data_IF_299114820944
#
_entry.id   IF_299114820944
#
_cell.length_a   1.000
_cell.length_b   1.000
_cell.length_c   1.000
_cell.angle_alpha   90.00
_cell.angle_beta   90.00
_cell.angle_gamma   90.00
#
_symmetry.space_group_name_H-M   'P 1'
#
loop_
_entity.id
_entity.type
_entity.pdbx_description
1 polymer ?
#
# COMPACT_ATOMS: atom_id res chain seq x y z
N UNK A 1 -13.09 7.25 3.31
CA UNK A 1 -12.51 6.07 3.19
C UNK A 1 -11.70 5.54 3.61
N UNK A 2 -11.83 3.76 4.45
CA UNK A 2 -10.74 3.59 5.21
C UNK A 2 -9.19 3.10 4.26
N UNK A 3 -9.28 2.95 2.93
CA UNK A 3 -8.38 2.73 2.33
C UNK A 3 -7.70 3.68 1.64
N UNK A 4 -8.30 5.27 2.66
CA UNK A 4 -7.16 6.34 2.79
C UNK A 4 -6.52 6.49 3.74
N UNK A 5 -6.86 5.53 5.18
CA UNK A 5 -5.81 5.98 6.43
C UNK A 5 -4.89 4.77 6.12
N UNK A 6 -4.08 5.34 7.45
CA UNK A 6 -2.49 4.63 7.70
C UNK A 6 -2.79 3.22 7.85
N UNK A 7 -2.28 2.18 7.19
CA UNK A 7 -2.14 1.04 6.71
C UNK A 7 -0.86 0.30 7.32
N UNK A 8 -1.21 -0.84 8.09
CA UNK A 8 0.11 -1.71 8.50
C UNK A 8 0.29 -2.80 7.54
N UNK A 9 1.40 -3.28 7.34
CA UNK A 9 1.53 -4.44 6.38
C UNK A 9 2.46 -6.03 6.82
N UNK A 10 1.94 -6.78 7.78
CA UNK A 10 2.83 -7.57 8.33
C UNK A 10 3.63 -9.09 7.73
N UNK A 11 5.07 -8.90 7.48
CA UNK A 11 5.41 -10.34 7.44
C UNK A 11 5.37 -11.53 8.15
N UNK A 12 4.79 -12.90 8.17
CA UNK A 12 4.46 -13.30 9.29
C UNK A 12 3.68 -14.70 9.22
N UNK A 13 3.34 -15.52 10.12
CA UNK A 13 2.47 -16.73 10.01
C UNK A 13 1.05 -15.85 9.49
N UNK A 14 0.87 -14.66 9.99
CA UNK A 14 -1.08 -14.32 9.81
C UNK A 14 -1.46 -14.90 10.83
N UNK A 15 -1.10 -15.13 11.50
CA UNK A 15 -2.39 -16.27 13.00
C UNK A 15 -2.98 -14.82 13.66
N UNK A 16 -4.11 -14.96 13.86
CA UNK A 16 -5.12 -14.05 14.86
C UNK A 16 -4.68 -13.56 16.07
N UNK A 17 -3.64 -14.10 16.74
CA UNK A 17 -2.93 -13.85 18.43
C UNK A 17 -1.36 -12.49 17.50
N UNK A 18 -0.85 -12.55 16.59
CA UNK A 18 0.02 -12.07 15.98
C UNK A 18 -1.22 -10.78 15.29
N UNK A 19 -1.63 -10.84 14.80
CA UNK A 19 -2.91 -9.83 13.95
C UNK A 19 -3.54 -8.98 14.96
N UNK A 20 -4.01 -9.18 16.51
CA UNK A 20 -4.58 -8.69 17.41
C UNK A 20 -3.56 -7.73 18.16
N UNK A 21 -2.12 -8.74 18.19
CA UNK A 21 -1.29 -7.71 18.80
C UNK A 21 -0.56 -6.38 18.21
N UNK A 22 -0.52 -6.80 16.69
CA UNK A 22 -0.11 -5.33 16.11
C UNK A 22 -1.54 -4.50 16.21
N UNK A 23 -2.41 -4.77 16.10
CA UNK A 23 -3.51 -3.86 16.23
C UNK A 23 -3.87 -3.41 17.79
N UNK A 24 -3.49 -4.05 18.78
CA UNK A 24 -3.77 -3.71 20.02
C UNK A 24 -2.22 -2.75 20.62
N UNK A 25 -0.87 -3.05 19.39
CA UNK A 25 0.17 -2.08 20.01
C UNK A 25 -0.24 -0.72 19.35
N UNK A 26 -0.82 -0.89 18.12
CA UNK A 26 -1.13 0.73 17.63
C UNK A 26 -2.02 1.51 18.42
N UNK A 27 -3.31 1.24 19.04
CA UNK A 27 -3.67 1.56 19.89
C UNK A 27 -3.24 1.91 21.01
N UNK A 28 -2.47 1.16 21.83
CA UNK A 28 -1.25 1.19 23.14
C UNK A 28 -0.55 2.50 23.00
N UNK A 29 -0.05 2.72 21.58
CA UNK A 29 0.86 3.76 21.14
C UNK A 29 -0.24 5.37 20.62
N UNK A 30 -1.16 5.26 20.57
CA UNK A 30 -2.09 5.79 20.12
C UNK A 30 -1.93 6.73 18.68
N UNK A 31 -1.75 5.36 17.75
CA UNK A 31 -1.61 5.65 16.11
C UNK A 31 -2.67 4.76 15.59
N UNK A 32 -3.86 5.81 15.12
CA UNK A 32 -4.82 5.27 14.08
C UNK A 32 -4.62 4.45 13.01
N UNK A 33 -5.20 3.52 12.92
CA UNK A 33 -4.74 2.43 12.15
C UNK A 33 -6.00 1.86 11.22
N UNK A 34 -6.21 1.72 9.58
CA UNK A 34 -7.22 1.41 9.19
C UNK A 34 -7.36 0.66 8.61
N UNK A 35 -5.80 -0.49 7.90
CA UNK A 35 -6.05 -2.24 7.49
C UNK A 35 -4.96 -2.21 8.19
N UNK A 36 -4.89 -4.08 8.44
CA UNK A 36 -3.21 -5.16 8.59
C UNK A 36 -3.79 -5.54 6.92
N UNK A 37 -2.50 -5.84 6.63
CA UNK A 37 -1.66 -6.40 5.73
C UNK A 37 -1.20 -7.51 5.88
N UNK A 38 -1.88 -8.90 5.55
CA UNK A 38 -1.14 -10.28 5.68
C UNK A 38 -0.56 -10.66 4.64
N UNK A 39 0.72 -10.74 4.95
CA UNK A 39 1.76 -11.57 3.84
C UNK A 39 1.31 -13.02 3.53
N UNK A 40 1.73 -13.43 2.36
CA UNK A 40 1.78 -14.91 1.79
C UNK A 40 1.88 -15.91 2.80
N UNK A 41 2.60 -15.91 3.95
CA UNK A 41 2.59 -16.25 5.38
C UNK A 41 1.32 -16.93 5.62
N UNK A 42 0.13 -16.38 5.79
CA UNK A 42 -1.37 -16.96 5.77
C UNK A 42 -1.09 -17.48 5.20
N UNK A 43 -1.22 -18.29 3.90
CA UNK A 43 -1.38 -19.17 2.80
C UNK A 43 -0.85 -20.30 3.04
N UNK A 44 -1.34 -21.27 3.73
CA UNK A 44 -1.28 -22.69 4.68
C UNK A 44 -0.77 -23.41 2.72
N UNK A 45 0.62 -23.61 3.36
CA UNK A 45 2.19 -24.39 2.46
C UNK A 45 1.15 -25.41 1.36
N UNK A 46 0.84 -24.14 0.02
CA UNK A 46 0.67 -25.16 -1.09
C UNK A 46 -0.72 -24.78 -1.71
N UNK A 47 -1.41 -24.42 -0.91
CA UNK A 47 -3.14 -24.31 -1.65
C UNK A 47 -3.46 -22.76 -1.56
N UNK A 48 -3.56 -22.21 -3.03
CA UNK A 48 -3.81 -21.19 -3.45
C UNK A 48 -5.74 -21.56 -3.52
N UNK A 49 -6.25 -21.24 -2.67
CA UNK A 49 -7.51 -21.92 -2.75
C UNK A 49 -8.46 -22.58 -1.78
N UNK A 50 -7.72 -22.80 -0.64
CA UNK A 50 -8.15 -23.27 1.03
C UNK A 50 -8.35 -21.50 1.29
N UNK A 51 -10.05 -21.44 1.59
CA UNK A 51 -10.37 -20.54 2.30
C UNK A 51 -9.48 -19.82 3.74
N UNK A 52 -9.62 -18.26 3.93
CA UNK A 52 -8.48 -18.18 5.61
C UNK A 52 -9.26 -19.39 6.42
N UNK A 53 -8.22 -19.90 7.05
CA UNK A 53 -8.43 -20.43 7.90
C UNK A 53 -9.68 -19.98 8.55
N UNK A 54 -10.45 -20.69 8.92
CA UNK A 54 -11.59 -20.25 10.26
C UNK A 54 -11.69 -19.30 11.28
N UNK A 55 -10.22 -19.04 11.65
CA UNK A 55 -10.12 -17.98 12.30
C UNK A 55 -10.05 -16.94 11.87
N UNK A 56 -9.46 -17.04 10.32
CA UNK A 56 -9.26 -15.56 9.50
C UNK A 56 -10.47 -14.56 9.27
N UNK A 57 -11.69 -15.61 9.35
CA UNK A 57 -13.08 -14.99 8.88
C UNK A 57 -13.59 -14.27 9.72
N UNK A 58 -13.35 -14.95 11.27
CA UNK A 58 -13.73 -14.24 12.74
C UNK A 58 -13.12 -13.19 12.95
N UNK A 59 -11.53 -13.50 12.83
CA UNK A 59 -11.00 -11.59 12.73
C UNK A 59 -11.19 -11.04 12.20
N UNK A 60 -11.18 -11.14 10.58
CA UNK A 60 -11.72 -9.98 9.75
C UNK A 60 -13.17 -9.28 10.20
N UNK A 61 -14.03 -9.96 11.02
CA UNK A 61 -15.59 -9.79 11.43
C UNK A 61 -14.96 -8.73 12.71
N UNK A 62 -14.39 -9.30 13.12
CA UNK A 62 -14.21 -8.85 14.96
C UNK A 62 -13.41 -7.16 14.24
N UNK A 63 -12.30 -7.10 13.39
CA UNK A 63 -11.24 -6.19 13.27
C UNK A 63 -12.66 -4.73 12.58
N UNK A 64 -13.09 -5.22 11.94
CA UNK A 64 -14.02 -4.45 11.36
C UNK A 64 -15.32 -3.65 12.32
N UNK A 65 -15.42 -3.90 13.70
CA UNK A 65 -16.16 -3.32 14.47
C UNK A 65 -15.64 -3.00 15.07
N UNK A 66 -14.20 -2.99 15.14
CA UNK A 66 -12.95 -1.74 15.50
C UNK A 66 -12.74 -0.64 14.08
N UNK A 67 -13.56 -0.70 13.15
CA UNK A 67 -12.92 0.28 11.89
C UNK A 67 -11.86 -0.22 11.42
N UNK A 68 -11.17 -1.15 11.68
CA UNK A 68 -9.49 -1.75 11.30
C UNK A 68 -10.17 -3.03 10.02
N UNK A 69 -9.68 -3.01 8.85
CA UNK A 69 -9.72 -3.92 8.07
C UNK A 69 -8.67 -5.03 7.57
N UNK A 70 -9.25 -5.87 7.43
CA UNK A 70 -8.17 -7.05 7.02
C UNK A 70 -7.38 -7.24 5.60
N UNK A 71 -6.95 -6.88 5.22
CA UNK A 71 -6.36 -7.54 4.12
C UNK A 71 -5.56 -8.51 3.85
N UNK A 72 -5.24 -9.71 2.87
CA UNK A 72 -4.67 -11.28 2.84
C UNK A 72 -4.37 -10.90 1.42
N UNK A 73 -2.90 -10.92 1.55
CA UNK A 73 -1.91 -11.42 0.21
C UNK A 73 -2.67 -12.94 -0.54
N UNK A 74 -2.53 -12.66 -1.94
CA UNK A 74 -2.77 -13.72 -2.54
C UNK A 74 -1.71 -13.73 -3.79
N UNK A 75 -1.54 -14.94 -3.67
CA UNK A 75 -0.65 -15.11 -4.72
C UNK A 75 -1.16 -16.08 -5.80
N UNK A 76 -1.20 -15.38 -7.38
CA UNK A 76 -1.85 -16.17 -8.71
C UNK A 76 -1.34 -17.52 -8.84
N UNK A 77 0.19 -17.60 -8.55
CA UNK A 77 0.50 -19.04 -8.81
C UNK A 77 0.31 -19.80 -7.83
N UNK A 78 -0.55 -20.89 -8.80
CA UNK A 78 -0.95 -22.78 -8.36
C UNK A 78 -0.14 -23.26 -8.25
N UNK A 79 0.26 -24.13 -7.19
CA UNK A 79 1.00 -25.55 -7.42
C UNK A 79 0.65 -26.18 -8.75
N UNK A 80 1.22 -26.44 -9.39
CA UNK A 80 0.87 -27.69 -10.63
C UNK A 80 1.05 -28.43 -10.17
N UNK A 81 -0.35 -29.74 -10.27
CA UNK A 81 -0.44 -31.06 -9.49
C UNK A 81 -0.68 -31.79 -10.79
N UNK A 82 -0.75 -33.13 -11.04
CA UNK A 82 -0.91 -33.87 -12.09
C UNK A 82 -1.80 -33.95 -13.09
N UNK A 83 -2.04 -33.91 -13.87
CA UNK A 83 -2.99 -33.42 -14.77
C UNK A 83 -3.89 -32.08 -14.93
N UNK A 84 -2.81 -30.92 -14.46
CA UNK A 84 -3.53 -29.70 -14.34
C UNK A 84 -2.66 -29.06 -15.66
N UNK A 85 -3.60 -28.35 -16.35
CA UNK A 85 -3.21 -27.64 -17.47
C UNK A 85 -2.40 -26.42 -17.78
N UNK A 86 -1.21 -26.58 -17.42
CA UNK A 86 -0.56 -25.43 -17.65
C UNK A 86 -0.65 -24.05 -18.75
N UNK A 87 -0.48 -23.39 -18.78
CA UNK A 87 -0.65 -22.43 -19.83
C UNK A 87 0.29 -22.01 -20.27
N UNK A 88 0.72 -22.78 -21.12
CA UNK A 88 2.36 -21.98 -21.62
C UNK A 88 2.37 -21.07 -23.37
N UNK A 89 2.13 -19.96 -22.51
CA UNK A 89 1.92 -18.87 -23.47
C UNK A 89 3.39 -18.22 -23.40
N UNK A 90 4.12 -17.51 -24.45
CA UNK A 90 5.46 -17.29 -24.27
C UNK A 90 5.22 -16.12 -23.49
N UNK A 91 6.25 -16.69 -22.49
CA UNK A 91 6.37 -15.13 -21.09
C UNK A 91 7.04 -13.81 -21.58
N UNK A 92 7.43 -14.26 -23.02
CA UNK A 92 8.17 -13.24 -23.28
C UNK A 92 7.24 -11.85 -23.30
N UNK A 93 6.30 -12.31 -24.35
CA UNK A 93 5.23 -10.80 -25.31
C UNK A 93 4.13 -10.62 -24.17
N UNK A 94 3.58 -11.44 -22.69
CA UNK A 94 2.83 -11.37 -21.92
C UNK A 94 3.32 -10.94 -20.38
N UNK A 95 4.36 -10.72 -20.20
CA UNK A 95 4.87 -10.49 -18.95
C UNK A 95 3.88 -9.68 -17.89
N UNK A 96 3.88 -8.01 -18.38
CA UNK A 96 3.12 -7.30 -17.84
C UNK A 96 1.68 -7.45 -18.06
N UNK A 97 1.33 -8.13 -18.88
CA UNK A 97 -0.40 -8.23 -19.04
C UNK A 97 -0.65 -9.49 -17.90
N UNK A 98 0.11 -10.17 -17.70
CA UNK A 98 -0.39 -10.76 -16.66
C UNK A 98 -0.93 -10.57 -15.11
N UNK A 99 -0.11 -9.50 -14.99
CA UNK A 99 -0.47 -8.67 -14.04
C UNK A 99 -1.58 -8.24 -13.92
N UNK A 100 -1.83 -7.67 -15.10
CA UNK A 100 -3.05 -6.86 -15.10
C UNK A 100 -4.20 -7.85 -14.75
N UNK A 101 -4.25 -8.95 -15.58
CA UNK A 101 -4.84 -9.83 -15.75
C UNK A 101 -5.30 -10.69 -14.31
N UNK A 102 -4.11 -10.79 -13.60
CA UNK A 102 -4.35 -11.70 -12.58
C UNK A 102 -5.02 -9.91 -11.33
N UNK A 103 -5.12 -8.77 -11.51
CA UNK A 103 -5.81 -7.84 -10.78
C UNK A 103 -7.33 -7.16 -11.16
N UNK A 104 -7.12 -7.69 -12.42
CA UNK A 104 -8.76 -8.16 -12.75
C UNK A 104 -9.56 -9.09 -12.60
N UNK A 105 -9.08 -10.32 -12.41
CA UNK A 105 -10.10 -11.46 -11.76
C UNK A 105 -10.14 -11.09 -10.68
N UNK A 106 -8.99 -11.00 -9.63
CA UNK A 106 -9.12 -10.59 -8.16
C UNK A 106 -10.28 -9.57 -8.01
N UNK A 107 -10.29 -8.74 -8.87
CA UNK A 107 -11.42 -7.42 -8.73
C UNK A 107 -12.48 -7.51 -9.36
N UNK A 108 -12.93 -8.75 -9.88
CA UNK A 108 -13.88 -9.19 -10.37
C UNK A 108 -14.59 -9.86 -9.28
N UNK A 109 -13.92 -11.49 -8.96
CA UNK A 109 -14.53 -11.78 -7.81
C UNK A 109 -14.82 -11.09 -6.41
N UNK A 110 -13.91 -10.47 -6.17
CA UNK A 110 -14.45 -9.47 -4.72
C UNK A 110 -15.44 -9.01 -5.10
N UNK A 111 -15.86 -8.23 -6.28
CA UNK A 111 -17.08 -7.46 -6.68
C UNK A 111 -18.40 -8.64 -6.52
N UNK A 112 -18.07 -9.94 -6.73
CA UNK A 112 -19.13 -11.24 -7.12
C UNK A 112 -19.35 -11.49 -5.89
N UNK A 113 -17.97 -11.77 -4.56
CA UNK A 113 -18.36 -12.11 -3.45
C UNK A 113 -18.85 -10.78 -2.80
N UNK A 114 -18.51 -9.84 -2.49
CA UNK A 114 -19.30 -8.23 -1.89
C UNK A 114 -20.04 -7.50 -2.84
N UNK A 115 -20.72 -7.58 -3.28
CA UNK A 115 -21.66 -6.74 -4.62
C UNK A 115 -21.94 -5.20 -3.80
N UNK A 116 -21.94 -5.16 -2.25
CA UNK A 116 -22.39 -3.87 -1.98
C UNK A 116 -21.55 -3.25 -1.74
N UNK A 117 -20.23 -3.84 -1.72
CA UNK A 117 -18.75 -2.87 -0.96
C UNK A 117 -17.97 -2.59 -2.57
N UNK A 118 -17.12 -1.41 -2.38
CA UNK A 118 -16.31 -1.31 -3.36
C UNK A 118 -15.14 -2.08 -3.01
N UNK A 119 -14.48 -2.79 -3.73
CA UNK A 119 -13.08 -4.18 -3.90
C UNK A 119 -11.82 -3.04 -3.37
N UNK A 120 -11.10 -3.08 -2.29
CA UNK A 120 -10.24 -3.04 -2.48
C UNK A 120 -8.65 -3.92 -3.26
N UNK A 121 -7.67 -3.50 -3.94
CA UNK A 121 -6.82 -4.08 -3.91
C UNK A 121 -5.95 -3.49 -4.70
N UNK A 122 -4.49 -4.36 -3.86
CA UNK A 122 -2.91 -3.81 -4.25
C UNK A 122 -2.52 -4.67 -4.76
N UNK A 123 -1.56 -4.30 -6.27
CA UNK A 123 -0.93 -5.17 -7.42
C UNK A 123 0.34 -4.84 -7.31
N UNK A 124 0.97 -5.68 -6.71
CA UNK A 124 2.62 -5.60 -7.23
C UNK A 124 3.17 -5.25 -8.33
N UNK A 125 1.90 -6.09 -9.60
CA UNK A 125 2.68 -6.28 -11.04
C UNK A 125 1.86 -5.71 -11.76
N UNK A 126 1.75 -5.04 -13.09
CA UNK A 126 0.57 -4.97 -13.73
C UNK A 126 0.53 -3.73 -15.39
N UNK A 127 0.13 -3.56 -15.70
CA UNK A 127 0.27 -2.72 -17.27
C UNK A 127 -1.02 -1.91 -16.91
N UNK A 128 -0.32 -0.70 -18.63
CA UNK A 128 -1.72 0.01 -18.05
C UNK A 128 -3.02 -0.02 -18.61
N UNK A 129 -4.21 0.53 -17.64
CA UNK A 129 -5.21 0.03 -17.32
C UNK A 129 -5.51 -0.44 -15.64
N UNK A 130 -4.30 -0.89 -15.16
CA UNK A 130 -4.13 -1.77 -13.65
C UNK A 130 -5.17 -0.50 -12.48
N UNK A 131 -5.18 1.10 -13.18
CA UNK A 131 -5.75 1.72 -12.22
C UNK A 131 -7.30 1.38 -11.92
N UNK A 132 -7.75 0.46 -13.12
CA UNK A 132 -9.87 0.24 -13.20
C UNK A 132 -10.10 -0.59 -12.04
N UNK A 133 -8.81 -1.71 -11.64
CA UNK A 133 -9.05 -2.45 -10.68
C UNK A 133 -8.41 -2.69 -8.99
N UNK A 134 -7.51 -1.57 -8.75
CA UNK A 134 -6.84 -1.52 -7.60
C UNK A 134 -5.75 -0.23 -8.02
N UNK A 135 -4.75 -0.49 -7.06
CA UNK A 135 -3.69 0.56 -6.91
C UNK A 135 -2.22 -0.18 -6.42
N UNK A 136 -1.23 0.35 -6.52
CA UNK A 136 0.19 -0.40 -6.00
C UNK A 136 0.98 -0.31 -5.21
N UNK A 137 2.02 -1.03 -4.50
CA UNK A 137 2.88 -0.39 -3.37
C UNK A 137 3.68 -0.66 -4.27
N UNK A 138 4.82 0.47 -4.44
CA UNK A 138 5.79 0.66 -5.04
C UNK A 138 7.18 -0.23 -3.84
N UNK A 139 7.35 -1.66 -4.20
CA UNK A 139 8.25 -2.62 -4.00
C UNK A 139 9.64 -1.53 -4.34
N UNK A 140 10.46 -2.39 -3.38
CA UNK A 140 12.12 -2.25 -4.18
C UNK A 140 12.39 -0.67 -3.94
N UNK A 141 12.23 -0.06 -3.37
CA UNK A 141 12.97 2.12 -3.29
C UNK A 141 14.02 1.75 -2.77
N UNK A 142 15.06 2.01 -3.01
CA UNK A 142 16.49 2.09 -2.71
C UNK A 142 16.68 2.19 -0.86
N UNK A 143 17.52 1.84 0.04
CA UNK A 143 17.82 1.82 1.04
C UNK A 143 17.95 3.29 1.42
N UNK A 144 17.88 4.17 2.44
CA UNK A 144 18.66 5.42 2.47
C UNK A 144 17.95 6.30 2.01
N UNK A 145 18.53 8.08 2.24
CA UNK A 145 17.89 8.89 1.56
C UNK A 145 17.36 9.26 0.42
N UNK A 146 18.55 8.27 -0.34
CA UNK A 146 18.20 8.73 -1.97
C UNK A 146 17.02 7.61 -2.45
N UNK A 147 16.55 7.01 -1.53
CA UNK A 147 15.42 5.96 -1.95
C UNK A 147 14.12 7.05 -1.76
N UNK A 148 14.49 7.81 -0.07
CA UNK A 148 13.11 8.72 -0.34
C UNK A 148 12.97 9.68 -1.13
N UNK A 149 13.94 10.58 -1.62
CA UNK A 149 13.74 11.20 -2.84
C UNK A 149 12.91 9.89 -4.22
N UNK A 150 13.80 9.08 -4.28
CA UNK A 150 13.30 8.14 -5.99
C UNK A 150 11.97 7.71 -5.52
N UNK A 151 11.64 7.25 -3.74
CA UNK A 151 9.97 7.64 -3.67
C UNK A 151 8.76 8.41 -3.99
N UNK A 152 9.23 9.88 -4.36
CA UNK A 152 8.12 10.76 -4.53
C UNK A 152 8.43 10.87 -6.36
N UNK A 153 9.80 10.30 -6.41
CA UNK A 153 9.71 10.82 -8.18
C UNK A 153 9.16 9.14 -8.34
N UNK A 154 8.53 8.22 -8.09
CA UNK A 154 8.00 6.88 -8.39
C UNK A 154 6.74 7.17 -8.19
N UNK A 155 6.04 7.69 -7.26
CA UNK A 155 4.65 8.08 -6.99
C UNK A 155 3.84 9.08 -8.42
N UNK A 156 5.13 10.52 -8.28
CA UNK A 156 4.48 11.36 -9.34
C UNK A 156 4.21 10.47 -10.62
N UNK A 157 5.28 9.60 -11.06
CA UNK A 157 5.64 8.87 -12.67
C UNK A 157 4.28 8.07 -12.52
N UNK A 158 4.23 7.09 -11.65
CA UNK A 158 2.67 6.55 -11.79
C UNK A 158 1.37 6.96 -11.88
N UNK A 159 1.42 8.09 -11.01
CA UNK A 159 0.17 8.95 -10.82
C UNK A 159 0.03 9.77 -12.46
N UNK A 160 0.64 10.43 -12.97
CA UNK A 160 0.99 10.55 -14.22
C UNK A 160 0.73 9.38 -14.99
N UNK A 161 1.28 8.24 -15.13
CA UNK A 161 1.08 6.86 -15.61
C UNK A 161 -0.07 6.30 -15.86
N UNK A 162 -1.12 7.23 -15.29
CA UNK A 162 -2.75 7.09 -14.41
C UNK A 162 -3.05 5.74 -13.45
N UNK A 163 -2.20 5.86 -12.45
CA UNK A 163 -1.87 4.46 -11.56
C UNK A 163 -1.95 5.63 -10.27
N UNK A 164 -3.19 6.76 -10.04
CA UNK A 164 -2.92 7.43 -8.87
C UNK A 164 -3.29 6.83 -7.44
N UNK A 165 -3.57 5.55 -7.09
CA UNK A 165 -3.39 5.41 -5.71
C UNK A 165 -2.19 4.41 -5.62
N UNK A 166 -1.10 5.10 -5.27
CA UNK A 166 0.21 4.24 -4.73
C UNK A 166 1.00 5.20 -3.98
N UNK A 167 2.05 4.11 -3.59
CA UNK A 167 2.79 4.78 -2.40
C UNK A 167 4.25 3.84 -2.11
N UNK A 168 5.04 4.25 -1.51
CA UNK A 168 6.53 3.39 -1.13
C UNK A 168 6.03 2.60 0.18
N UNK A 169 6.58 1.89 0.82
CA UNK A 169 6.76 1.49 2.30
C UNK A 169 7.70 2.15 2.74
N UNK A 170 6.84 2.41 3.90
CA UNK A 170 7.44 3.14 5.29
C UNK A 170 9.03 3.18 5.55
N UNK A 171 9.33 1.92 5.82
CA UNK A 171 10.24 1.26 6.13
C UNK A 171 11.49 1.21 5.25
N UNK A 172 10.73 1.01 3.59
CA UNK A 172 11.68 0.87 2.90
C UNK A 172 12.19 -0.78 2.51
N UNK A 173 12.73 -1.08 1.37
CA UNK A 173 13.33 -2.40 0.98
C UNK A 173 15.02 -2.93 2.25
N UNK A 174 14.36 -2.90 3.30
CA UNK A 174 15.07 -3.77 4.71
C UNK A 174 16.02 -4.93 4.00
N UNK A 175 17.46 -4.72 3.48
CA UNK A 175 18.17 -5.61 3.61
C UNK A 175 19.33 -5.98 4.98
N UNK A 176 19.35 -4.27 5.53
CA UNK A 176 20.44 -4.12 6.40
C UNK A 176 19.96 -3.25 7.86
N UNK A 177 19.02 -3.79 8.64
CA UNK A 177 18.78 -3.68 10.29
C UNK A 177 17.74 -2.24 10.26
N UNK A 178 16.81 -1.82 8.99
CA UNK A 178 16.05 -1.28 9.31
C UNK A 178 16.86 0.10 9.01
N UNK A 179 15.54 1.77 8.72
CA UNK A 179 16.06 2.82 8.64
C UNK A 179 17.07 3.39 9.99
N UNK A 180 17.57 4.58 9.75
CA UNK A 180 17.37 5.15 10.94
C UNK A 180 16.55 6.22 11.90
N UNK A 181 16.62 6.24 12.83
CA UNK A 181 15.27 6.70 13.13
C UNK A 181 14.84 8.36 12.87
N UNK A 182 15.47 8.85 12.23
CA UNK A 182 15.43 10.56 11.52
C UNK A 182 14.75 9.56 9.75
N UNK A 183 15.55 9.01 9.06
CA UNK A 183 14.90 8.72 8.01
C UNK A 183 13.22 7.75 7.74
N UNK A 184 13.63 6.76 9.16
CA UNK A 184 12.41 6.31 9.33
C UNK A 184 10.80 7.48 9.33
N UNK A 185 11.31 8.95 10.54
CA UNK A 185 10.48 9.74 10.01
C UNK A 185 10.13 10.40 9.18
N UNK A 186 11.19 10.98 8.59
CA UNK A 186 10.84 11.56 7.41
C UNK A 186 10.16 10.85 6.37
N UNK A 187 10.86 9.41 6.05
CA UNK A 187 9.59 8.73 5.56
C UNK A 187 8.56 8.54 5.86
N UNK A 188 7.46 8.37 7.08
CA UNK A 188 6.96 8.40 7.66
C UNK A 188 5.84 9.79 7.07
N UNK A 189 6.52 11.08 7.89
CA UNK A 189 6.19 12.17 7.30
C UNK A 189 5.69 12.59 5.58
N UNK A 190 6.53 12.04 4.60
CA UNK A 190 6.00 11.68 3.21
C UNK A 190 4.93 11.25 2.95
N UNK A 191 5.11 10.05 3.44
CA UNK A 191 3.80 8.65 3.13
C UNK A 191 2.83 9.64 4.05
N UNK A 192 2.43 10.11 4.96
CA UNK A 192 1.39 10.54 4.97
C UNK A 192 0.50 11.63 4.09
N UNK A 193 1.41 12.41 3.05
CA UNK A 193 1.02 12.83 2.52
C UNK A 193 0.79 12.28 0.89
N UNK A 194 1.36 10.96 0.68
CA UNK A 194 1.22 10.14 -0.67
C UNK A 194 -0.44 9.18 -0.18
N UNK A 195 -0.82 9.05 -2.16
CA UNK A 195 -2.35 8.19 -1.74
C UNK A 195 -2.13 7.00 -1.09
N UNK A 196 -1.54 6.37 -0.98
CA UNK A 196 -1.12 4.89 0.12
C UNK A 196 -0.32 5.35 1.36
N UNK A 197 -0.63 5.32 1.98
CA UNK A 197 -0.19 5.05 3.47
C UNK A 197 -0.18 3.90 4.25
N UNK A 198 1.10 3.37 4.20
CA UNK A 198 1.71 1.89 4.74
C UNK A 198 2.53 1.69 5.44
N UNK A 199 2.87 1.23 6.33
CA UNK A 199 4.24 0.78 6.57
C UNK A 199 4.26 -0.86 6.98
N UNK A 200 5.22 -1.21 6.73
CA UNK A 200 5.67 -2.88 6.64
C UNK A 200 6.66 -3.42 7.66
N UNK A 201 6.47 -4.14 8.38
CA UNK A 201 7.34 -5.56 9.24
C UNK A 201 7.62 -6.33 8.96
N UNK A 202 9.04 -6.30 8.44
CA UNK A 202 9.57 -7.96 8.15
C UNK A 202 9.63 -8.78 8.94
N UNK A 203 10.04 -10.02 8.96
CA UNK A 203 10.50 -10.93 9.42
C UNK A 203 11.97 -11.12 10.04
N UNK A 204 12.79 -10.00 9.30
CA UNK A 204 14.37 -9.77 9.66
C UNK A 204 14.36 -9.07 10.94
N UNK A 205 15.54 -8.68 11.14
CA UNK A 205 16.20 -8.08 12.70
C UNK A 205 15.96 -6.42 11.76
N UNK A 206 15.37 -5.63 12.50
CA UNK A 206 15.66 -4.15 12.27
C UNK A 206 14.29 -3.47 13.42
N UNK A 207 14.10 -2.25 13.39
CA UNK A 207 12.59 -1.84 13.50
C UNK A 207 11.93 -1.15 12.45
N UNK A 208 10.87 -1.24 12.93
CA UNK A 208 9.56 -1.17 11.49
C UNK A 208 8.33 -0.41 12.02
N UNK A 209 8.22 -0.28 13.48
CA UNK A 209 7.16 0.91 13.73
C UNK A 209 7.87 1.90 14.63
N UNK A 210 6.49 3.21 14.65
CA UNK A 210 6.89 3.83 15.08
C UNK A 210 7.62 4.53 16.71
N UNK A 211 7.28 3.43 17.46
CA UNK A 211 7.54 3.33 18.87
C UNK A 211 8.71 2.52 19.26
N UNK A 212 8.84 1.86 18.54
CA UNK A 212 10.36 0.95 18.95
C UNK A 212 11.62 2.00 18.30
N UNK A 213 11.59 3.15 17.27
CA UNK A 213 12.29 4.30 17.81
C UNK A 213 12.56 5.15 18.82
N UNK A 214 11.42 4.97 20.04
CA UNK A 214 11.77 5.76 20.79
C UNK A 214 10.88 6.96 21.07
N UNK A 215 10.64 7.82 22.29
CA UNK A 215 9.23 8.30 22.34
C UNK A 215 8.80 10.10 21.48
N UNK A 216 10.44 10.20 20.93
CA UNK A 216 10.61 11.27 20.39
C UNK A 216 9.84 10.87 18.64
N UNK A 217 10.49 9.99 17.96
CA UNK A 217 10.51 9.94 16.65
C UNK A 217 8.51 9.37 16.61
N UNK A 218 8.01 9.11 18.09
CA UNK A 218 6.28 8.52 18.64
C UNK A 218 5.62 9.38 18.54
N UNK A 219 6.02 11.16 18.71
CA UNK A 219 5.59 11.88 18.96
C UNK A 219 5.46 12.61 17.37
N UNK A 220 6.46 12.54 17.32
CA UNK A 220 6.69 12.91 15.50
C UNK A 220 5.70 12.62 14.62
N UNK A 221 5.85 11.04 14.46
CA UNK A 221 4.56 9.89 13.63
C UNK A 221 3.51 10.39 14.35
N UNK A 222 3.09 10.74 15.73
CA UNK A 222 1.63 10.95 15.95
C UNK A 222 1.02 12.72 15.18
N UNK A 223 1.88 13.37 15.13
CA UNK A 223 1.61 14.45 14.44
C UNK A 223 1.26 14.07 13.22
N UNK A 224 1.95 13.65 12.31
CA UNK A 224 2.19 13.06 11.22
C UNK A 224 0.21 12.53 10.28
N UNK A 225 1.09 11.77 11.57
CA UNK A 225 -0.56 10.50 11.09
C UNK A 225 -2.23 11.57 11.38
N UNK A 226 -1.69 12.32 12.31
CA UNK A 226 -2.92 13.52 13.09
C UNK A 226 -3.13 14.20 11.51
N UNK A 227 -2.38 14.77 10.89
CA UNK A 227 -2.33 15.37 9.70
C UNK A 227 -3.20 14.75 8.66
N UNK A 228 -2.74 13.24 8.44
CA UNK A 228 -3.12 12.70 7.42
C UNK A 228 -5.04 12.40 7.81
N UNK A 229 -5.10 12.22 9.24
CA UNK A 229 -6.51 11.90 9.63
C UNK A 229 -7.17 12.99 9.14
N UNK A 230 -6.69 14.21 9.59
CA UNK A 230 -7.12 15.83 9.31
C UNK A 230 -7.37 15.86 7.63
N UNK A 231 -6.55 15.13 6.56
CA UNK A 231 -6.66 15.40 5.44
C UNK A 231 -7.76 14.08 4.76
N UNK A 232 -8.19 13.22 5.61
CA UNK A 232 -8.82 11.61 5.09
C UNK A 232 -10.03 12.25 3.89
N UNK A 233 -10.62 13.92 4.51
CA UNK A 233 -12.03 14.42 3.50
C UNK A 233 -11.32 14.75 2.42
N UNK A 234 -9.96 15.42 1.84
CA UNK A 234 -9.65 16.09 1.49
C UNK A 234 -9.01 14.84 -0.09
N UNK A 235 -8.35 13.34 0.70
CA UNK A 235 -8.22 12.22 -0.25
C UNK A 235 -9.16 11.90 -0.78
N UNK A 236 -10.55 11.89 -0.39
CA UNK A 236 -11.37 11.46 -0.44
C UNK A 236 -12.06 12.04 -1.88
N UNK A 237 -11.72 13.40 -1.84
CA UNK A 237 -12.02 14.12 -2.79
C UNK A 237 -11.07 14.32 -3.83
N UNK A 238 -9.75 13.95 -3.90
CA UNK A 238 -8.93 13.13 -4.83
C UNK A 238 -9.10 12.29 -5.20
N UNK A 239 -9.35 11.17 -4.56
CA UNK A 239 -9.76 9.73 -5.32
C UNK A 239 -10.91 10.00 -5.99
N UNK A 240 -12.00 10.84 -5.76
CA UNK A 240 -13.25 11.09 -7.01
C UNK A 240 -12.85 11.97 -8.12
N UNK A 241 -11.93 12.60 -7.87
CA UNK A 241 -11.34 13.84 -9.09
C UNK A 241 -10.71 12.51 -9.78
N UNK A 242 -9.73 11.51 -9.33
CA UNK A 242 -8.42 10.78 -10.13
C UNK A 242 -9.51 9.59 -11.02
N UNK A 243 -10.68 9.44 -9.87
CA UNK A 243 -11.65 8.31 -10.96
C UNK A 243 -12.86 9.21 -11.79
N UNK A 244 -12.57 10.46 -12.30
CA UNK A 244 -13.31 11.07 -13.23
C UNK A 244 -12.96 11.67 -13.90
N UNK A 245 -11.30 12.55 -13.86
CA UNK A 245 -10.35 12.75 -14.78
C UNK A 245 -9.11 12.20 -15.43
N UNK A 246 -8.97 11.33 -14.59
CA UNK A 246 -7.53 10.80 -14.21
C UNK A 246 -6.68 11.42 -13.38
N UNK A 247 -6.69 12.77 -13.19
CA UNK A 247 -5.75 13.86 -12.28
C UNK A 247 -5.44 12.91 -11.49
N UNK A 248 -3.83 13.17 -10.95
CA UNK A 248 -3.38 12.20 -9.77
C UNK A 248 -3.91 12.68 -8.20
N UNK A 249 -3.51 12.24 -7.43
CA UNK A 249 -3.57 12.90 -6.20
C UNK A 249 -2.49 13.81 -6.09
N UNK A 250 -0.99 13.60 -6.30
CA UNK A 250 0.10 13.81 -6.01
C UNK A 250 0.53 14.33 -7.37
N UNK A 251 0.55 15.50 -7.71
CA UNK A 251 1.16 16.32 -8.95
C UNK A 251 2.68 17.38 -9.14
N UNK A 252 3.72 17.10 -9.78
CA UNK A 252 4.39 17.72 -10.29
C UNK A 252 4.14 19.10 -9.90
N UNK A 253 4.94 19.72 -9.64
CA UNK A 253 4.38 21.22 -8.91
C UNK A 253 4.45 22.55 -10.73
N UNK A 254 5.02 21.70 -11.59
CA UNK A 254 4.45 22.33 -13.28
C UNK A 254 3.34 22.01 -13.78
N UNK A 255 2.80 21.25 -13.00
CA UNK A 255 0.95 20.95 -13.43
C UNK A 255 -0.05 21.90 -13.67
N UNK A 256 -0.05 23.21 -13.05
CA UNK A 256 -0.94 24.21 -12.89
C UNK A 256 -0.28 25.24 -14.18
N UNK A 257 1.32 24.83 -14.70
CA UNK A 257 1.73 25.88 -15.35
C UNK A 257 3.03 25.16 -16.26
N UNK A 258 2.60 24.66 -16.93
CA UNK A 258 3.42 23.52 -17.95
C UNK A 258 4.16 24.24 -18.80
N UNK A 259 4.22 25.15 -19.13
CA UNK A 259 5.13 26.13 -19.48
C UNK A 259 6.23 26.89 -19.44
N UNK A 260 6.12 26.61 -18.05
CA UNK A 260 7.34 26.88 -17.48
C UNK A 260 8.30 25.96 -17.35
N UNK A 261 9.59 25.54 -18.03
CA UNK A 261 10.33 24.39 -17.83
C UNK A 261 11.03 24.44 -17.07
N UNK A 262 11.50 25.65 -16.23
CA UNK A 262 12.72 25.50 -15.19
C UNK A 262 11.83 24.55 -13.88
N UNK A 263 10.44 24.52 -13.94
CA UNK A 263 9.49 23.81 -12.50
C UNK A 263 9.82 22.27 -12.93
N UNK A 264 9.94 22.01 -14.20
CA UNK A 264 10.59 20.27 -14.53
C UNK A 264 11.30 20.16 -14.10
N UNK A 265 12.50 20.37 -13.37
CA UNK A 265 13.62 20.03 -12.82
C UNK A 265 13.29 20.19 -11.11
N UNK A 266 12.54 20.40 -10.68
CA UNK A 266 11.75 20.67 -9.46
C UNK A 266 11.54 18.67 -9.00
N UNK A 267 12.15 18.25 -8.17
CA UNK A 267 12.29 16.79 -7.83
C UNK A 267 11.78 16.60 -6.08
N UNK A 268 11.96 17.68 -5.50
CA UNK A 268 11.73 17.96 -4.26
C UNK A 268 10.74 18.31 -3.31
N UNK A 269 9.61 18.82 -4.43
CA UNK A 269 8.29 19.60 -4.10
C UNK A 269 6.98 18.66 -5.11
N UNK A 270 6.53 18.61 -4.49
CA UNK A 270 4.60 18.52 -5.02
C UNK A 270 3.61 18.90 -4.70
N UNK A 271 2.83 19.00 -5.41
CA UNK A 271 1.52 19.55 -5.06
C UNK A 271 0.28 18.43 -5.08
N UNK A 272 -0.46 18.55 -3.80
CA UNK A 272 -1.40 17.57 -3.46
C UNK A 272 -2.80 17.87 -3.85
N UNK A 273 -3.15 17.77 -4.87
CA UNK A 273 -4.17 18.13 -5.60
C UNK A 273 -3.73 19.52 -6.28
N UNK A 274 -4.84 20.28 -6.04
CA UNK A 274 -5.05 21.53 -6.22
C UNK A 274 -4.75 22.92 -5.16
N UNK A 275 -4.57 22.33 -3.97
CA UNK A 275 -4.79 23.40 -2.93
C UNK A 275 -4.13 23.26 -1.87
N UNK A 276 -2.87 22.60 -2.24
CA UNK A 276 -1.73 22.00 -1.28
C UNK A 276 -0.39 21.64 -1.61
#
# INVERSE_FOLDING_TARGET
SWALGPQHAREGSGDAAEVRGAVDAYRKHGLPLSAVHLDAGHLDAGHPGVGPSDGLSGLAEELRKEDVRLVAAVDPAVRAESGDRVHDGDRREASGVCGLAAARAGYEELRRLRPDERPFLLSRSGWAGTQRYGGTWAGGVATGWPGLRASLSLVLGLGLCGVPYAGPDVDGSGADGGPSPELFLRRYQLAAWLPLFRTRAGTGPGLHEPWEYGPEILEHARVAVAERERLRPYFTTLARLARMTGAPYVRPVWWGTPEDRALRDCEDAFLLGDSL
#
